data_IF_576340425403
#
_entry.id   IF_576340425403
#
_cell.length_a   1.000
_cell.length_b   1.000
_cell.length_c   1.000
_cell.angle_alpha   90.00
_cell.angle_beta   90.00
_cell.angle_gamma   90.00
#
_symmetry.space_group_name_H-M   'P 1'
#
loop_
_entity.id
_entity.type
_entity.pdbx_description
1 polymer ?
#
# COMPACT_ATOMS: atom_id res chain seq x y z
N UNK A 1 26.64 1.14 -2.89
CA UNK A 1 25.31 -0.60 -2.51
C UNK A 1 24.14 0.49 -2.12
N UNK A 2 23.25 0.00 -2.53
CA UNK A 2 22.01 0.41 -2.06
C UNK A 2 21.68 0.00 -0.62
N UNK A 3 21.51 0.99 0.09
CA UNK A 3 21.24 0.67 1.57
C UNK A 3 19.65 0.41 2.22
N UNK A 4 19.35 -0.17 3.01
CA UNK A 4 18.40 -0.18 3.67
C UNK A 4 18.02 1.51 4.73
N UNK A 5 16.62 1.10 4.38
CA UNK A 5 15.96 2.77 4.81
C UNK A 5 15.38 2.60 6.40
N UNK A 6 14.92 3.14 7.23
CA UNK A 6 14.58 3.66 8.43
C UNK A 6 13.81 5.15 8.23
N UNK A 7 13.06 5.39 9.55
CA UNK A 7 12.86 6.97 9.13
C UNK A 7 14.34 7.63 9.76
N UNK A 8 14.44 8.91 10.05
CA UNK A 8 15.09 9.25 10.51
C UNK A 8 14.89 10.06 12.18
N UNK A 9 13.65 10.74 12.28
CA UNK A 9 12.80 10.46 13.81
C UNK A 9 11.67 10.33 13.33
N UNK A 10 11.31 10.22 14.63
CA UNK A 10 9.83 9.69 15.03
C UNK A 10 8.32 10.67 14.75
N UNK A 11 7.79 10.53 13.78
CA UNK A 11 6.68 11.38 13.91
C UNK A 11 5.02 10.82 14.06
N UNK A 12 4.15 11.64 14.27
CA UNK A 12 2.88 11.12 14.80
C UNK A 12 1.97 11.69 13.78
N UNK A 13 0.67 11.46 13.62
CA UNK A 13 -0.33 11.72 13.57
C UNK A 13 -2.21 11.12 13.89
N UNK A 14 -2.67 12.35 13.84
CA UNK A 14 -4.09 11.58 13.93
C UNK A 14 -4.95 11.72 12.98
N UNK A 15 -5.81 10.49 13.06
CA UNK A 15 -6.73 10.49 12.26
C UNK A 15 -8.10 9.38 12.34
N UNK A 16 -9.03 9.22 11.80
CA UNK A 16 -10.12 8.07 12.14
C UNK A 16 -10.08 7.23 10.80
N UNK A 17 -10.56 5.97 11.76
CA UNK A 17 -10.47 4.71 10.93
C UNK A 17 -11.23 4.77 10.08
N UNK A 18 -11.40 4.26 8.40
CA UNK A 18 -12.39 4.32 7.55
C UNK A 18 -13.58 3.32 8.07
N UNK A 19 -13.29 1.80 8.27
CA UNK A 19 -14.24 1.61 8.62
C UNK A 19 -14.71 1.40 10.23
N UNK A 20 -14.10 1.75 10.87
CA UNK A 20 -14.58 1.52 12.31
C UNK A 20 -14.90 3.48 12.50
N UNK A 21 -14.71 3.94 11.97
CA UNK A 21 -15.08 5.27 12.57
C UNK A 21 -14.27 5.80 14.12
N UNK A 22 -13.48 4.98 14.61
CA UNK A 22 -12.16 5.23 15.86
C UNK A 22 -11.81 6.15 15.57
N UNK A 23 -11.59 6.83 16.34
CA UNK A 23 -10.25 8.17 16.42
C UNK A 23 -9.04 7.41 16.63
N UNK A 24 -7.69 7.30 15.67
CA UNK A 24 -6.05 6.66 16.12
C UNK A 24 -5.30 7.87 15.92
N UNK A 25 -4.91 7.66 17.29
CA UNK A 25 -3.22 7.73 17.04
C UNK A 25 -1.83 7.00 16.69
N UNK A 26 -1.54 7.85 15.56
CA UNK A 26 -0.38 6.97 14.59
C UNK A 26 0.84 7.72 15.06
N UNK A 27 1.68 6.58 15.20
CA UNK A 27 3.41 6.80 15.34
C UNK A 27 4.03 6.00 14.11
N UNK A 28 5.05 6.34 13.85
CA UNK A 28 6.20 6.05 13.06
C UNK A 28 6.86 6.19 13.58
N UNK A 29 7.85 5.49 13.96
CA UNK A 29 9.16 5.17 14.71
C UNK A 29 10.51 4.88 13.65
N UNK A 30 11.26 4.46 13.49
CA UNK A 30 12.88 4.48 12.88
C UNK A 30 12.57 2.31 13.84
N UNK A 31 13.37 1.87 12.98
CA UNK A 31 13.81 0.45 13.15
C UNK A 31 14.97 0.15 13.07
N UNK A 32 15.79 -0.89 13.35
CA UNK A 32 16.75 -2.00 13.47
C UNK A 32 16.94 -2.40 12.03
N UNK A 33 18.16 -2.40 11.58
CA UNK A 33 18.32 -3.40 10.21
C UNK A 33 17.73 -4.53 10.03
N UNK A 34 17.04 -5.14 9.85
CA UNK A 34 16.12 -6.13 8.83
C UNK A 34 15.09 -6.60 9.89
N UNK A 35 14.39 -5.39 10.69
CA UNK A 35 13.23 -5.28 11.34
C UNK A 35 12.49 -5.50 10.28
N UNK A 36 12.18 -4.93 9.48
CA UNK A 36 10.88 -4.95 8.45
C UNK A 36 10.08 -3.85 8.79
N UNK A 37 8.76 -4.13 8.59
CA UNK A 37 7.86 -3.02 8.64
C UNK A 37 7.11 -3.99 9.90
N UNK A 38 7.07 -3.58 11.26
CA UNK A 38 6.42 -3.85 12.55
C UNK A 38 5.29 -3.02 13.02
N UNK A 39 3.46 -3.56 12.89
CA UNK A 39 2.39 -3.16 13.41
C UNK A 39 2.30 -3.06 14.97
N UNK A 40 2.25 -2.09 15.59
CA UNK A 40 1.76 -2.44 17.44
C UNK A 40 0.49 -1.80 17.72
N UNK A 41 -0.23 -2.78 18.07
CA UNK A 41 -1.47 -1.98 19.21
C UNK A 41 -0.91 -1.76 20.54
N UNK A 42 -0.74 -0.48 20.89
CA UNK A 42 -0.04 0.06 21.80
C UNK A 42 -1.29 0.49 22.87
N UNK A 43 -2.49 0.18 22.70
CA UNK A 43 -3.66 0.70 23.68
C UNK A 43 -3.86 -0.48 24.68
N UNK A 44 -2.99 -1.63 24.00
CA UNK A 44 -3.56 -2.74 24.48
C UNK A 44 -2.56 -3.11 26.15
N UNK A 45 -3.11 -3.39 26.92
CA UNK A 45 -2.38 -3.68 28.54
C UNK A 45 -0.43 -4.34 27.99
N UNK A 46 -0.70 -5.07 27.15
CA UNK A 46 0.57 -5.31 26.42
C UNK A 46 0.25 -5.60 25.32
N UNK A 47 1.58 -4.44 24.63
CA UNK A 47 1.64 -3.90 23.17
C UNK A 47 1.54 -5.34 22.37
N UNK A 48 0.72 -5.53 21.39
CA UNK A 48 1.47 -6.72 20.54
C UNK A 48 1.69 -6.31 18.91
N UNK A 49 2.58 -6.74 18.56
CA UNK A 49 3.26 -6.85 17.66
C UNK A 49 2.81 -7.56 16.45
N UNK A 50 2.56 -7.44 15.02
CA UNK A 50 1.97 -7.96 13.51
C UNK A 50 3.03 -7.52 12.82
N UNK A 51 3.74 -8.43 12.37
CA UNK A 51 4.66 -8.07 11.27
C UNK A 51 4.11 -7.75 9.91
N UNK A 52 4.67 -6.99 9.00
CA UNK A 52 3.94 -6.49 7.98
C UNK A 52 4.35 -7.74 6.61
N UNK A 53 3.52 -9.23 6.78
CA UNK A 53 3.89 -10.27 6.13
C UNK A 53 2.72 -10.68 5.43
N UNK A 54 2.51 -11.54 4.06
CA UNK A 54 1.71 -12.40 3.54
C UNK A 54 0.75 -13.45 4.52
N UNK A 55 1.57 -14.03 5.53
CA UNK A 55 1.35 -14.75 6.39
C UNK A 55 0.13 -14.20 7.37
N UNK A 56 0.66 -13.00 7.50
CA UNK A 56 -0.23 -12.44 8.94
C UNK A 56 -1.28 -11.94 8.37
N UNK A 57 -1.90 -11.92 7.10
CA UNK A 57 -2.88 -11.38 6.45
C UNK A 57 -4.12 -12.29 6.82
N UNK A 58 -4.84 -11.98 7.76
CA UNK A 58 -5.78 -12.70 8.17
C UNK A 58 -7.53 -12.30 7.95
N UNK A 59 -7.52 -10.92 7.05
CA UNK A 59 -8.54 -10.38 6.29
C UNK A 59 -8.38 -9.92 5.32
N UNK A 60 -9.32 -9.63 4.11
CA UNK A 60 -9.20 -9.10 3.43
C UNK A 60 -10.79 -8.06 2.60
N UNK A 61 -11.58 -8.46 3.49
CA UNK A 61 -12.82 -7.52 3.36
C UNK A 61 -12.51 -6.17 3.15
N UNK A 62 -12.85 -5.48 2.06
CA UNK A 62 -12.38 -4.17 1.83
C UNK A 62 -11.35 -3.54 2.14
N UNK A 63 -10.04 -3.94 3.04
CA UNK A 63 -9.02 -3.36 3.14
C UNK A 63 -8.10 -4.71 3.47
N UNK A 64 -6.73 -4.47 3.84
CA UNK A 64 -5.91 -5.54 4.41
C UNK A 64 -5.70 -5.33 5.38
N UNK A 65 -6.26 -6.70 6.20
CA UNK A 65 -6.26 -6.47 7.48
C UNK A 65 -5.22 -7.79 8.17
N UNK A 66 -3.54 -7.35 8.87
CA UNK A 66 -3.05 -8.31 9.75
C UNK A 66 -3.63 -8.37 11.07
N UNK A 67 -3.36 -10.36 11.44
CA UNK A 67 -3.87 -10.80 12.50
C UNK A 67 -2.51 -11.27 13.13
N UNK A 68 -2.81 -11.64 14.02
CA UNK A 68 -2.47 -12.48 15.53
C UNK A 68 -3.05 -12.83 16.85
N UNK A 69 -3.10 -14.01 16.61
CA UNK A 69 -4.42 -14.48 17.58
C UNK A 69 -5.40 -13.68 17.35
N UNK A 70 -6.19 -12.71 18.72
CA UNK A 70 -7.42 -12.47 18.08
C UNK A 70 -6.97 -10.54 18.30
N UNK A 71 -5.93 -10.50 18.06
CA UNK A 71 -5.76 -8.49 17.60
C UNK A 71 -5.27 -8.65 16.52
N UNK A 72 -5.94 -7.81 15.81
CA UNK A 72 -5.86 -7.07 14.52
C UNK A 72 -5.63 -5.63 14.21
N UNK A 73 -5.17 -5.78 12.97
CA UNK A 73 -4.87 -4.10 12.69
C UNK A 73 -5.49 -4.33 11.01
N UNK A 74 -6.22 -3.48 11.03
CA UNK A 74 -7.13 -3.17 9.22
C UNK A 74 -6.39 -1.68 8.58
N UNK A 75 -6.94 -1.83 7.34
CA UNK A 75 -6.65 -0.99 6.44
C UNK A 75 -5.27 -0.77 6.57
N UNK A 76 -3.81 -1.44 6.08
CA UNK A 76 -2.91 -1.41 6.16
C UNK A 76 -2.21 -0.79 4.84
N UNK A 77 -2.67 -1.07 3.82
CA UNK A 77 -2.26 -0.99 2.32
C UNK A 77 -1.75 0.37 1.86
N UNK A 78 -2.52 1.56 2.13
CA UNK A 78 -2.57 3.10 2.02
C UNK A 78 -0.83 3.34 2.92
N UNK A 79 -0.49 2.59 3.69
CA UNK A 79 0.61 3.29 5.00
C UNK A 79 1.85 2.12 3.92
N UNK A 80 1.38 0.72 4.06
CA UNK A 80 2.48 0.12 2.65
C UNK A 80 2.83 0.69 1.91
N UNK A 81 1.51 1.08 0.97
CA UNK A 81 1.86 2.05 -0.31
C UNK A 81 3.09 2.83 -0.14
N UNK A 82 2.97 3.82 0.64
CA UNK A 82 3.24 4.87 0.97
C UNK A 82 5.11 4.51 1.33
N UNK A 83 5.29 3.82 2.72
CA UNK A 83 6.75 3.10 2.78
C UNK A 83 7.41 2.47 1.76
N UNK A 84 6.48 1.43 0.50
CA UNK A 84 7.14 1.26 -0.52
C UNK A 84 7.54 1.91 -1.91
N UNK A 85 6.57 3.58 -1.72
CA UNK A 85 7.14 4.26 -2.80
C UNK A 85 8.19 5.32 -2.62
N UNK A 86 8.48 4.96 -0.87
CA UNK A 86 9.56 5.98 -0.26
C UNK A 86 10.97 4.87 -0.06
N UNK A 87 10.49 3.72 -0.21
CA UNK A 87 11.51 2.45 -0.28
C UNK A 87 11.82 2.26 1.42
N UNK A 88 11.67 2.99 2.45
CA UNK A 88 11.47 1.76 3.63
C UNK A 88 11.41 0.96 3.78
N UNK A 89 12.22 0.46 4.81
CA UNK A 89 13.02 -1.39 4.68
C UNK A 89 12.25 -1.40 6.51
N UNK A 90 12.68 -0.77 7.70
CA UNK A 90 12.35 -0.49 8.54
C UNK A 90 11.98 0.08 9.04
N UNK A 91 10.40 0.35 9.83
CA UNK A 91 10.14 0.61 10.74
C UNK A 91 8.84 0.70 11.89
N UNK A 92 8.39 0.84 12.89
CA UNK A 92 7.69 0.07 13.80
C UNK A 92 6.32 1.33 13.53
N UNK A 93 5.56 0.73 13.50
CA UNK A 93 3.94 1.56 13.25
C UNK A 93 3.05 1.61 14.33
N UNK A 94 3.12 2.22 15.22
CA UNK A 94 2.34 2.44 16.30
C UNK A 94 0.96 2.71 16.02
N UNK A 95 -0.11 2.14 16.74
CA UNK A 95 -1.85 2.39 16.43
C UNK A 95 -2.00 1.97 18.19
N UNK A 96 -3.09 3.65 17.97
CA UNK A 96 -4.09 3.12 19.39
C UNK A 96 -5.47 2.71 19.17
N UNK A 97 -5.82 2.11 18.39
CA UNK A 97 -7.13 1.51 17.81
C UNK A 97 -6.73 0.53 16.72
N UNK A 98 -7.95 -0.57 16.24
CA UNK A 98 -7.41 -1.95 15.36
C UNK A 98 -7.49 -1.24 13.96
N UNK A 99 -7.39 -0.24 13.62
CA UNK A 99 -7.00 0.21 12.04
C UNK A 99 -5.77 1.45 11.94
N UNK A 100 -5.32 1.84 10.86
CA UNK A 100 -4.75 2.90 10.20
C UNK A 100 -5.80 3.82 9.99
N UNK A 101 -4.90 4.97 10.10
CA UNK A 101 -5.95 6.09 10.61
C UNK A 101 -6.08 6.26 8.86
N UNK A 102 -7.47 6.81 7.90
CA UNK A 102 -7.41 6.88 6.38
C UNK A 102 -7.05 7.98 6.00
N UNK A 103 -6.86 9.17 6.74
CA UNK A 103 -6.33 10.23 6.26
C UNK A 103 -7.08 11.02 5.47
N UNK A 104 -6.55 10.99 4.18
CA UNK A 104 -7.48 11.46 2.80
C UNK A 104 -7.98 11.00 1.93
N UNK A 105 -7.82 9.24 2.36
CA UNK A 105 -8.23 8.43 1.51
C UNK A 105 -7.18 8.05 0.55
N UNK A 106 -5.88 8.19 0.73
CA UNK A 106 -4.51 8.49 -0.15
C UNK A 106 -3.13 8.18 0.49
N UNK A 107 -2.75 7.44 0.07
CA UNK A 107 -0.72 7.70 0.29
C UNK A 107 -0.26 9.28 0.68
N UNK A 108 -1.26 10.17 0.01
CA UNK A 108 -0.36 11.43 -0.26
C UNK A 108 0.32 11.87 1.44
N UNK A 109 -0.86 11.85 2.59
CA UNK A 109 -0.33 12.18 3.52
C UNK A 109 0.75 11.73 4.50
N UNK A 110 0.55 10.23 4.36
CA UNK A 110 1.59 9.58 5.07
C UNK A 110 2.85 9.66 4.04
N UNK A 111 3.31 9.78 2.50
CA UNK A 111 4.11 10.12 2.03
C UNK A 111 4.90 11.59 2.68
N UNK A 112 4.05 12.64 2.54
CA UNK A 112 4.27 13.62 3.25
C UNK A 112 5.17 13.56 4.91
N UNK A 113 4.18 12.79 5.63
CA UNK A 113 5.09 12.56 7.09
C UNK A 113 6.41 12.33 7.23
N UNK A 114 6.45 10.69 6.05
CA UNK A 114 7.82 10.16 6.14
C UNK A 114 8.97 11.29 5.70
N UNK A 115 8.57 12.01 4.48
CA UNK A 115 9.56 12.70 3.96
C UNK A 115 9.56 14.12 5.01
N UNK A 116 8.82 14.38 5.81
CA UNK A 116 8.86 15.17 6.83
C UNK A 116 9.48 14.54 8.33
N UNK A 117 9.55 13.89 8.52
CA UNK A 117 10.21 12.97 10.02
C UNK A 117 12.27 12.52 8.88
N UNK A 118 12.14 12.64 7.34
CA UNK A 118 13.43 12.34 7.30
C UNK A 118 13.85 10.70 6.78
N UNK A 119 14.46 10.60 6.33
CA UNK A 119 14.92 9.15 5.98
C UNK A 119 16.35 9.16 6.02
N UNK A 120 16.63 8.08 6.78
CA UNK A 120 17.70 7.87 7.19
C UNK A 120 18.47 6.31 6.66
N UNK A 121 19.45 6.53 6.05
CA UNK A 121 20.30 4.77 5.05
C UNK A 121 21.10 4.23 6.67
N UNK A 122 20.83 2.90 6.65
CA UNK A 122 21.20 1.83 7.62
C UNK A 122 22.50 1.29 6.97
N UNK A 123 23.42 1.00 7.40
CA UNK A 123 24.66 -0.12 7.02
C UNK A 123 24.22 -0.83 6.80
N UNK A 124 23.99 -1.25 6.17
CA UNK A 124 23.19 -3.03 5.66
C UNK A 124 22.54 -2.85 4.04
N UNK A 125 22.59 -4.19 3.11
CA UNK A 125 22.53 -3.77 2.11
C UNK A 125 20.96 -3.96 1.92
N UNK A 126 20.78 -3.27 1.08
CA UNK A 126 18.74 -3.45 0.83
C UNK A 126 18.48 -4.83 -0.05
N UNK A 127 17.65 -5.22 0.40
CA UNK A 127 17.07 -6.42 -0.59
C UNK A 127 16.08 -6.73 -1.35
N UNK A 128 16.41 -7.32 -2.71
CA UNK A 128 15.14 -7.04 -2.83
C UNK A 128 14.18 -8.07 -3.81
N UNK A 129 13.32 -8.57 -4.37
CA UNK A 129 12.78 -9.64 -4.81
C UNK A 129 12.75 -9.60 -5.90
N UNK A 130 13.13 -10.10 -7.16
CA UNK A 130 13.60 -11.03 -7.93
C UNK A 130 12.75 -11.30 -8.84
N UNK A 131 11.67 -11.58 -9.95
CA UNK A 131 10.87 -12.23 -10.22
C UNK A 131 11.63 -12.91 -11.73
N UNK A 132 12.17 -14.03 -11.00
CA UNK A 132 12.19 -14.73 -12.78
C UNK A 132 11.50 -15.68 -13.63
N UNK A 133 10.45 -16.29 -12.79
CA UNK A 133 9.71 -16.60 -14.15
C UNK A 133 7.56 -16.04 -13.34
N UNK A 134 6.79 -15.89 -14.60
CA UNK A 134 5.23 -15.66 -14.22
C UNK A 134 4.84 -16.18 -13.80
N UNK A 135 3.98 -15.99 -12.56
CA UNK A 135 3.03 -16.86 -11.30
C UNK A 135 2.33 -16.28 -11.51
N UNK A 136 1.14 -16.86 -11.83
CA UNK A 136 -0.61 -16.01 -12.25
C UNK A 136 -1.49 -16.90 -10.98
N UNK A 137 -2.36 -15.96 -10.38
CA UNK A 137 -3.54 -16.38 -9.77
C UNK A 137 -4.95 -15.86 -10.46
N UNK A 138 -6.04 -16.97 -10.29
CA UNK A 138 -7.71 -16.28 -10.97
C UNK A 138 -8.39 -16.83 -9.81
N UNK A 139 -9.54 -15.79 -10.00
CA UNK A 139 -10.60 -16.23 -9.10
C UNK A 139 -12.29 -15.93 -10.01
N UNK A 140 -12.42 -16.84 -10.59
CA UNK A 140 -13.30 -16.42 -11.54
C UNK A 140 -12.87 -15.54 -12.68
N UNK A 141 -13.58 -14.53 -13.26
CA UNK A 141 -12.94 -13.32 -14.08
C UNK A 141 -12.15 -12.41 -13.81
N UNK A 142 -11.71 -12.89 -11.97
CA UNK A 142 -10.19 -12.25 -11.65
C UNK A 142 -8.94 -12.18 -12.04
N UNK A 143 -8.31 -11.70 -12.18
CA UNK A 143 -7.08 -12.40 -11.95
C UNK A 143 -5.86 -11.42 -11.57
N UNK A 144 -4.06 -11.87 -11.09
CA UNK A 144 -3.51 -11.26 -10.86
C UNK A 144 -2.12 -12.02 -11.06
N UNK A 145 -0.89 -11.51 -11.77
CA UNK A 145 0.00 -11.92 -12.02
C UNK A 145 1.55 -11.00 -11.93
N UNK A 146 2.70 -11.42 -11.89
CA UNK A 146 3.71 -11.81 -11.84
C UNK A 146 4.54 -11.74 -13.45
N UNK A 147 5.11 -11.06 -13.65
CA UNK A 147 6.41 -11.72 -14.49
C UNK A 147 7.56 -11.05 -14.71
N UNK A 148 8.76 -11.55 -15.20
CA UNK A 148 9.88 -11.51 -15.13
C UNK A 148 9.90 -9.77 -15.77
N UNK A 149 10.48 -8.55 -15.33
CA UNK A 149 10.74 -7.18 -15.44
C UNK A 149 12.02 -6.13 -15.09
N UNK A 150 12.72 -6.17 -16.02
CA UNK A 150 13.95 -5.21 -15.54
C UNK A 150 13.69 -4.05 -14.91
N UNK A 151 12.64 -3.32 -13.90
CA UNK A 151 12.68 -2.75 -12.86
C UNK A 151 11.46 -3.14 -12.48
N UNK A 152 10.37 -1.48 -11.98
CA UNK A 152 9.28 -2.09 -10.68
C UNK A 152 7.85 -1.80 -11.80
N UNK A 153 7.17 -2.22 -12.43
CA UNK A 153 5.99 -1.73 -13.29
C UNK A 153 4.88 -2.41 -12.36
N UNK A 154 3.94 -1.63 -12.20
CA UNK A 154 2.57 -2.29 -12.52
C UNK A 154 1.22 -1.73 -13.27
N UNK A 155 0.64 -3.13 -13.29
CA UNK A 155 -0.61 -2.58 -14.37
C UNK A 155 -1.91 -2.90 -13.92
N UNK A 156 -2.99 -1.99 -14.21
CA UNK A 156 -4.40 -2.45 -13.93
C UNK A 156 -5.25 -2.46 -14.36
N UNK A 157 -6.48 -3.16 -14.14
CA UNK A 157 -7.60 -2.77 -15.31
C UNK A 157 -8.91 -2.81 -14.49
N UNK A 158 -9.39 -1.86 -13.92
CA UNK A 158 -10.81 -2.02 -13.06
C UNK A 158 -11.69 -2.64 -14.59
N UNK A 159 -13.15 -2.93 -13.95
CA UNK A 159 -13.90 -3.29 -14.58
C UNK A 159 -15.80 -2.85 -13.76
N UNK A 160 -15.60 -1.87 -13.86
CA UNK A 160 -17.43 -1.46 -12.63
C UNK A 160 -18.20 -1.22 -13.97
N UNK A 161 -19.55 -2.22 -13.62
CA UNK A 161 -20.66 -1.97 -14.77
C UNK A 161 -21.36 -0.80 -13.60
N UNK A 162 -21.11 0.46 -14.43
CA UNK A 162 -22.29 1.99 -13.56
C UNK A 162 -21.42 2.67 -14.98
N UNK A 163 -22.92 3.53 -15.13
CA UNK A 163 -22.44 4.54 -15.93
C UNK A 163 -21.71 5.40 -16.07
N UNK A 164 -21.05 6.01 -14.63
CA UNK A 164 -19.46 7.12 -14.75
C UNK A 164 -18.59 6.22 -15.19
N UNK A 165 -18.41 5.11 -15.71
CA UNK A 165 -17.47 3.94 -15.77
C UNK A 165 -17.52 3.78 -17.22
N UNK A 166 -18.32 3.68 -17.95
CA UNK A 166 -18.66 3.88 -19.31
C UNK A 166 -17.70 4.31 -20.08
N UNK A 167 -16.79 4.31 -20.66
CA UNK A 167 -16.04 5.19 -21.65
C UNK A 167 -15.47 6.44 -20.92
N UNK A 168 -14.73 5.40 -19.52
CA UNK A 168 -13.80 6.13 -19.04
C UNK A 168 -12.41 5.30 -18.78
N UNK A 169 -11.79 5.72 -18.79
CA UNK A 169 -10.26 5.04 -18.80
C UNK A 169 -10.14 4.08 -17.36
N UNK A 170 -10.07 3.02 -17.67
CA UNK A 170 -10.72 1.70 -16.64
C UNK A 170 -9.40 1.06 -16.43
N UNK A 171 -8.31 1.77 -17.51
CA UNK A 171 -7.00 0.73 -17.52
C UNK A 171 -5.48 1.54 -17.08
N UNK A 172 -4.59 1.37 -16.25
CA UNK A 172 -3.46 2.49 -16.20
C UNK A 172 -1.96 1.47 -16.18
N UNK A 173 -1.03 2.02 -16.56
CA UNK A 173 0.38 1.48 -16.39
C UNK A 173 1.16 2.29 -15.56
N UNK A 174 1.91 1.67 -14.87
CA UNK A 174 3.10 2.52 -13.78
C UNK A 174 4.25 2.05 -14.16
N UNK A 175 5.01 2.39 -14.58
CA UNK A 175 6.51 2.03 -14.89
C UNK A 175 7.27 2.79 -13.70
N UNK A 176 7.92 2.69 -12.59
CA UNK A 176 8.90 3.61 -11.66
C UNK A 176 9.78 3.67 -12.14
N UNK A 177 10.65 3.01 -13.13
CA UNK A 177 11.59 3.52 -13.78
C UNK A 177 11.70 4.94 -14.36
N UNK A 178 10.33 5.55 -14.78
CA UNK A 178 10.09 6.75 -15.19
C UNK A 178 9.17 7.77 -14.46
N UNK A 179 8.79 7.02 -13.71
CA UNK A 179 7.28 7.82 -13.68
C UNK A 179 7.64 8.26 -11.66
N UNK A 180 7.35 9.18 -11.60
CA UNK A 180 6.95 9.30 -9.67
C UNK A 180 5.96 8.91 -9.17
N UNK A 181 6.31 7.98 -7.92
CA UNK A 181 5.00 7.49 -7.22
C UNK A 181 4.84 8.37 -6.38
N UNK A 182 5.17 9.42 -5.69
CA UNK A 182 4.25 10.92 -5.39
C UNK A 182 3.72 11.34 -6.36
N UNK A 183 4.28 11.77 -7.77
CA UNK A 183 3.65 12.80 -7.83
C UNK A 183 2.19 12.02 -8.88
N UNK A 184 2.59 11.02 -9.16
CA UNK A 184 1.21 9.85 -10.19
C UNK A 184 0.43 9.10 -9.61
N UNK A 185 0.80 8.55 -8.52
CA UNK A 185 -0.04 7.82 -7.59
C UNK A 185 -0.13 8.21 -6.18
N UNK A 186 0.19 8.38 -5.55
CA UNK A 186 0.22 8.82 -3.99
C UNK A 186 -0.79 9.33 -3.74
N UNK A 187 -1.54 10.20 -4.47
CA UNK A 187 -2.73 10.86 -4.15
C UNK A 187 -3.81 10.20 -4.19
N UNK A 188 -3.73 9.48 -5.06
CA UNK A 188 -5.30 8.84 -5.61
C UNK A 188 -6.33 8.61 -4.63
N UNK A 189 -7.18 8.77 -4.17
CA UNK A 189 -7.91 8.21 -3.06
C UNK A 189 -9.06 7.21 -3.11
N UNK A 190 -9.22 6.37 -2.13
CA UNK A 190 -10.02 5.11 -2.09
C UNK A 190 -11.76 5.85 -2.53
N UNK A 191 -12.71 4.70 -2.54
CA UNK A 191 -13.84 5.41 -3.73
C UNK A 191 -14.84 4.50 -3.02
N UNK A 192 -15.98 4.82 -2.75
CA UNK A 192 -17.18 3.72 -3.04
C UNK A 192 -18.55 4.62 -3.90
N UNK A 193 -19.49 3.47 -3.23
CA UNK A 193 -20.80 3.96 -3.82
C UNK A 193 -21.51 4.27 -3.08
N UNK A 194 -22.18 5.24 -3.29
CA UNK A 194 -23.14 5.85 -2.51
C UNK A 194 -24.48 4.45 -1.77
N UNK A 195 -25.07 3.77 -3.09
CA UNK A 195 -25.86 2.59 -3.02
C UNK A 195 -25.11 1.57 -1.96
N UNK A 196 -24.07 1.65 -1.51
CA UNK A 196 -23.30 0.47 -1.17
C UNK A 196 -23.26 0.86 0.37
N UNK A 197 -23.14 2.63 0.51
CA UNK A 197 -22.78 2.81 2.32
C UNK A 197 -24.00 2.23 3.21
N UNK A 198 -25.16 2.31 3.29
CA UNK A 198 -26.03 2.00 4.07
C UNK A 198 -25.74 0.43 4.47
N UNK A 199 -25.99 -0.54 3.35
CA UNK A 199 -25.33 -1.73 3.78
C UNK A 199 -24.28 -2.20 4.39
N UNK A 200 -23.13 -1.20 4.49
CA UNK A 200 -21.37 -1.37 4.52
C UNK A 200 -21.94 -0.46 5.91
N UNK A 201 -22.80 0.08 6.61
CA UNK A 201 -22.95 0.82 7.80
C UNK A 201 -23.69 -0.24 8.79
N UNK A 202 -24.53 -0.74 7.92
CA UNK A 202 -25.24 -2.00 8.85
C UNK A 202 -24.14 -2.86 9.49
N UNK A 203 -23.66 -3.29 8.71
CA UNK A 203 -22.49 -4.17 8.80
C UNK A 203 -21.15 -3.68 9.85
N UNK A 204 -21.05 -2.46 9.99
CA UNK A 204 -20.09 -1.85 10.64
C UNK A 204 -18.72 -1.46 10.25
N UNK A 205 -19.02 -1.56 8.80
CA UNK A 205 -18.15 -0.82 7.98
C UNK A 205 -18.23 0.52 7.50
N UNK A 206 -17.17 1.29 7.02
CA UNK A 206 -17.44 2.51 6.37
C UNK A 206 -17.66 3.67 7.27
N UNK A 207 -17.91 3.50 8.67
CA UNK A 207 -18.67 4.63 9.65
C UNK A 207 -17.97 5.92 9.36
N UNK A 208 -16.02 5.63 9.79
CA UNK A 208 -15.54 6.92 9.35
C UNK A 208 -15.48 7.48 7.97
N UNK A 209 -16.18 6.95 7.19
CA UNK A 209 -16.20 7.33 5.15
C UNK A 209 -16.81 8.57 5.33
N UNK A 210 -16.29 10.19 4.93
CA UNK A 210 -16.78 11.32 4.07
C UNK A 210 -16.16 11.79 3.05
N UNK A 211 -16.75 12.63 2.28
CA UNK A 211 -16.44 13.04 1.23
C UNK A 211 -14.76 13.93 1.49
N UNK A 212 -14.14 13.64 2.63
CA UNK A 212 -12.77 14.85 2.74
C UNK A 212 -11.70 13.16 2.60
N UNK A 213 -12.13 12.21 2.98
CA UNK A 213 -11.50 11.15 3.17
C UNK A 213 -11.99 9.66 1.91
N UNK A 214 -13.01 9.40 1.28
CA UNK A 214 -13.32 9.08 -0.47
C UNK A 214 -13.70 9.92 -1.34
N UNK A 215 -13.79 9.14 -2.45
CA UNK A 215 -13.82 9.57 -3.61
C UNK A 215 -15.79 8.98 -3.83
N UNK A 216 -16.65 9.59 -3.50
CA UNK A 216 -17.73 9.06 -3.36
C UNK A 216 -18.66 9.28 -4.52
N UNK A 217 -19.07 8.24 -5.50
CA UNK A 217 -20.05 8.11 -6.49
C UNK A 217 -21.38 7.83 -6.31
N UNK A 218 -22.47 8.27 -6.77
CA UNK A 218 -24.25 7.93 -6.76
C UNK A 218 -24.02 7.37 -8.26
N UNK A 219 -25.25 6.82 -8.63
CA UNK A 219 -25.46 6.36 -9.67
C UNK A 219 -25.18 6.86 -10.73
N UNK A 220 -24.67 8.11 -10.79
CA UNK A 220 -24.33 8.60 -12.21
C UNK A 220 -23.39 9.92 -12.35
N UNK A 221 -22.99 10.46 -11.03
CA UNK A 221 -21.75 11.18 -10.91
C UNK A 221 -21.24 10.94 -9.09
N UNK A 222 -20.12 11.96 -9.26
CA UNK A 222 -19.21 12.02 -8.37
C UNK A 222 -19.66 13.18 -7.35
N UNK A 223 -19.69 13.07 -5.99
CA UNK A 223 -20.45 13.54 -5.75
C UNK A 223 -19.30 14.76 -4.57
N UNK A 224 -18.28 14.54 -4.79
CA UNK A 224 -17.04 15.46 -4.07
C UNK A 224 -17.39 17.15 -4.76
N UNK A 225 -17.13 17.81 -4.80
CA UNK A 225 -17.84 18.90 -5.43
C UNK A 225 -16.33 19.64 -5.91
N UNK A 226 -15.38 19.28 -5.73
CA UNK A 226 -13.60 19.17 -6.19
C UNK A 226 -13.32 18.26 -7.41
N UNK A 227 -14.09 17.68 -7.76
CA UNK A 227 -14.22 16.40 -8.01
C UNK A 227 -12.65 15.27 -8.35
N UNK A 228 -11.96 15.26 -8.88
CA UNK A 228 -11.14 13.85 -9.43
C UNK A 228 -9.96 14.38 -9.07
N UNK A 229 -8.48 14.04 -8.22
CA UNK A 229 -7.69 14.29 -8.86
C UNK A 229 -6.34 14.36 -10.38
N UNK A 230 -6.95 12.94 -10.54
CA UNK A 230 -7.06 12.72 -11.56
C UNK A 230 -8.14 12.09 -12.22
N UNK A 231 -7.78 12.33 -13.68
CA UNK A 231 -8.82 11.48 -14.97
C UNK A 231 -9.27 10.44 -14.35
N UNK A 232 -7.98 9.25 -14.46
CA UNK A 232 -7.72 7.62 -14.05
C UNK A 232 -7.89 7.65 -12.69
N UNK A 233 -7.73 8.45 -11.62
CA UNK A 233 -7.95 8.29 -9.54
C UNK A 233 -8.55 7.02 -9.50
N UNK A 234 -9.32 6.24 -9.99
CA UNK A 234 -10.08 5.04 -9.08
C UNK A 234 -8.81 4.07 -9.94
N UNK A 235 -8.65 3.84 -11.08
CA UNK A 235 -7.71 3.05 -11.28
C UNK A 235 -6.17 2.74 -10.84
N UNK A 236 -5.87 4.55 -10.57
CA UNK A 236 -4.93 4.68 -9.71
C UNK A 236 -4.59 4.57 -8.47
N UNK A 237 -5.63 4.75 -7.70
CA UNK A 237 -6.12 3.88 -6.46
C UNK A 237 -5.91 2.45 -6.32
N UNK A 238 -6.21 1.30 -7.30
CA UNK A 238 -6.29 0.49 -7.26
C UNK A 238 -4.54 -0.14 -7.53
N UNK A 239 -3.91 1.10 -8.59
CA UNK A 239 -2.30 0.64 -8.45
C UNK A 239 -1.52 1.05 -7.13
N UNK A 240 -2.09 2.09 -6.27
CA UNK A 240 -1.97 2.47 -4.93
C UNK A 240 -1.66 1.10 -3.71
N UNK A 241 -2.91 0.91 -3.88
CA UNK A 241 -3.33 -0.66 -3.59
C UNK A 241 -2.85 -1.61 -3.46
N UNK A 242 -2.65 -2.13 -4.90
CA UNK A 242 -1.78 -3.16 -4.82
C UNK A 242 -0.05 -2.76 -4.85
N UNK A 243 0.19 -1.85 -5.21
CA UNK A 243 1.85 -1.59 -4.29
C UNK A 243 1.62 -1.73 -3.09
N UNK A 244 1.14 -1.39 -2.11
CA UNK A 244 1.08 -1.68 -0.55
C UNK A 244 0.81 -3.02 -0.32
N UNK A 245 -0.40 -3.93 -1.00
CA UNK A 245 -0.21 -5.72 -0.45
C UNK A 245 1.23 -5.63 -0.74
N UNK A 246 1.78 -5.83 -1.77
CA UNK A 246 2.72 -6.39 -2.68
C UNK A 246 3.88 -6.15 -1.72
N UNK A 247 3.44 -5.09 -0.83
CA UNK A 247 4.94 -4.53 -0.22
C UNK A 247 4.94 -5.52 1.24
N UNK A 248 3.64 -6.13 1.34
CA UNK A 248 3.83 -7.52 2.33
C UNK A 248 4.78 -8.43 2.32
N UNK A 249 5.52 -8.39 0.94
CA UNK A 249 6.49 -9.45 0.74
C UNK A 249 7.76 -9.11 1.43
N UNK A 250 7.61 -7.63 2.27
CA UNK A 250 8.67 -7.08 3.38
C UNK A 250 9.70 -6.81 2.59
N UNK A 251 9.82 -6.77 1.10
CA UNK A 251 11.35 -6.36 0.31
C UNK A 251 10.76 -5.37 -1.06
N UNK A 252 11.06 -4.48 -1.48
CA UNK A 252 11.03 -4.18 -3.13
C UNK A 252 10.90 -5.17 -4.34
N UNK A 253 10.47 -4.79 -5.06
CA UNK A 253 9.80 -5.81 -5.56
C UNK A 253 10.73 -5.75 -7.29
N UNK A 254 11.70 -6.37 -7.93
CA UNK A 254 11.84 -6.02 -9.20
C UNK A 254 11.56 -7.55 -10.10
N UNK A 255 10.31 -6.60 -10.96
CA UNK A 255 9.09 -7.35 -11.48
C UNK A 255 8.30 -6.68 -11.93
N UNK A 256 7.38 -7.30 -13.01
CA UNK A 256 6.09 -6.51 -13.40
C UNK A 256 4.88 -7.50 -12.61
N UNK A 257 3.80 -6.26 -11.94
CA UNK A 257 2.63 -6.78 -11.37
C UNK A 257 1.37 -6.37 -12.30
N UNK A 258 0.37 -6.93 -13.02
CA UNK A 258 -0.77 -6.82 -13.67
C UNK A 258 -1.81 -7.47 -12.96
N UNK A 259 -2.73 -6.75 -12.73
CA UNK A 259 -3.95 -7.22 -11.92
C UNK A 259 -4.99 -6.71 -12.77
N UNK A 260 -6.12 -7.63 -13.11
CA UNK A 260 -7.13 -7.43 -13.93
C UNK A 260 -8.72 -7.69 -12.89
N UNK A 261 -9.35 -6.99 -12.21
CA UNK A 261 -10.34 -6.67 -11.53
C UNK A 261 -9.58 -7.44 -9.72
N UNK A 262 -8.53 -7.30 -9.77
CA UNK A 262 -7.96 -7.90 -8.47
C UNK A 262 -8.51 -7.09 -7.42
N UNK A 263 -8.17 -7.20 -6.35
CA UNK A 263 -8.63 -6.55 -4.75
C UNK A 263 -7.61 -7.55 -4.08
N UNK A 264 -7.61 -7.26 -2.68
CA UNK A 264 -6.61 -7.37 -1.77
C UNK A 264 -6.51 -8.71 -1.24
N UNK A 265 -7.26 -9.74 -1.54
CA UNK A 265 -7.56 -10.98 -0.91
C UNK A 265 -7.11 -12.23 -2.28
N UNK A 266 -6.89 -11.44 -4.20
CA UNK A 266 -6.16 -12.28 -4.67
C UNK A 266 -5.07 -11.74 -4.72
N UNK A 267 -4.15 -10.08 -4.15
CA UNK A 267 -3.04 -9.80 -4.13
C UNK A 267 -2.17 -10.94 -3.16
N UNK A 268 -2.53 -10.96 -2.43
CA UNK A 268 -2.25 -11.91 -1.36
C UNK A 268 -2.22 -13.25 -1.33
N UNK A 269 -3.31 -13.84 -2.19
CA UNK A 269 -2.71 -15.17 -2.51
C UNK A 269 -1.94 -15.54 -3.54
N UNK A 270 -1.85 -14.11 -4.66
CA UNK A 270 -0.83 -14.05 -5.51
C UNK A 270 0.77 -14.27 -4.65
N UNK A 271 0.59 -13.07 -3.66
CA UNK A 271 2.19 -13.14 -2.62
C UNK A 271 2.51 -14.87 -1.82
N UNK A 272 1.58 -15.58 -1.50
CA UNK A 272 1.60 -16.28 -0.83
C UNK A 272 2.21 -17.75 -2.07
N UNK A 273 1.52 -17.96 -3.36
CA UNK A 273 1.91 -18.28 -4.44
C UNK A 273 2.89 -18.47 -4.83
N UNK A 274 3.73 -17.09 -4.44
CA UNK A 274 4.94 -16.59 -4.93
C UNK A 274 6.18 -17.11 -4.32
N UNK A 275 5.96 -17.00 -3.04
CA UNK A 275 6.53 -17.35 -2.08
C UNK A 275 7.05 -19.28 -1.45
N UNK A 276 5.97 -19.70 -2.49
CA UNK A 276 5.56 -21.54 -2.21
C UNK A 276 6.53 -21.65 -3.19
N UNK A 277 6.58 -21.64 -4.59
CA UNK A 277 7.53 -21.26 -5.88
C UNK A 277 8.30 -20.49 -5.72
N UNK A 278 9.61 -20.99 -4.67
CA UNK A 278 11.46 -20.50 -4.54
C UNK A 278 11.66 -20.55 -6.02
N UNK A 279 11.55 -21.38 -7.25
CA UNK A 279 11.90 -21.13 -8.25
C UNK A 279 11.52 -19.95 -9.22
N UNK A 280 10.28 -19.23 -8.90
CA UNK A 280 10.29 -18.54 -9.51
C UNK A 280 10.42 -16.58 -9.14
N UNK A 281 11.32 -17.05 -8.18
CA UNK A 281 12.11 -15.18 -7.51
C UNK A 281 13.23 -15.88 -6.85
N UNK A 282 13.90 -14.71 -6.99
CA UNK A 282 15.83 -14.53 -5.95
C UNK A 282 15.67 -13.33 -4.92
N UNK A 283 16.16 -13.13 -3.89
CA UNK A 283 16.81 -12.36 -3.38
C UNK A 283 18.32 -11.70 -3.80
N UNK A 284 17.91 -10.44 -4.04
CA UNK A 284 19.53 -9.87 -4.96
C UNK A 284 19.39 -8.84 -4.12
N UNK A 285 20.90 -8.02 -4.20
CA UNK A 285 21.59 -6.92 -3.02
C UNK A 285 22.14 -6.34 -4.43
N UNK A 286 22.49 -4.89 -4.16
CA UNK A 286 22.97 -4.34 -5.40
C UNK A 286 24.39 -3.76 -4.85
N UNK A 287 25.79 -3.75 -5.11
CA UNK A 287 27.08 -3.37 -4.18
C UNK A 287 27.10 -1.89 -5.56
N UNK A 288 26.36 -1.62 -5.87
CA UNK A 288 26.57 -0.08 -6.92
C UNK A 288 25.19 0.24 -7.65
N UNK A 289 25.19 1.77 -7.06
CA UNK A 289 23.75 1.93 -7.31
C UNK A 289 22.89 2.50 -8.67
N UNK A 290 23.97 2.11 -9.47
CA UNK A 290 24.10 2.59 -11.22
C UNK A 290 23.15 1.39 -11.39
N UNK A 291 23.74 0.25 -10.94
CA UNK A 291 23.42 -1.14 -11.72
C UNK A 291 21.81 -1.69 -11.25
N UNK A 292 21.15 -0.78 -10.37
CA UNK A 292 19.65 -1.10 -9.93
C UNK A 292 18.85 -0.78 -11.05
N UNK A 293 17.88 -1.25 -11.31
CA UNK A 293 17.14 -1.09 -12.30
C UNK A 293 15.67 0.06 -11.85
N UNK A 294 15.89 0.11 -10.02
CA UNK A 294 14.65 1.11 -9.64
C UNK A 294 15.79 2.07 -8.69
N UNK A 295 15.31 3.30 -9.42
CA UNK A 295 16.25 4.40 -7.92
C UNK A 295 15.16 5.18 -7.45
N UNK A 296 15.77 5.23 -5.78
CA UNK A 296 14.72 5.68 -4.93
C UNK A 296 15.24 7.11 -4.80
N UNK A 297 14.21 8.29 -4.47
CA UNK A 297 14.69 9.49 -4.59
C UNK A 297 15.57 9.38 -3.49
N UNK A 298 16.53 10.49 -3.13
CA UNK A 298 17.63 10.45 -2.54
C UNK A 298 16.83 11.66 -1.40
N UNK A 299 17.54 10.94 0.25
CA UNK A 299 17.21 11.60 1.29
C UNK A 299 17.69 12.86 1.15
N UNK A 300 16.95 13.70 1.49
CA UNK A 300 17.30 15.44 1.74
C UNK A 300 18.24 15.61 2.87
N UNK A 301 19.40 15.99 2.31
CA UNK A 301 20.66 16.13 3.48
C UNK A 301 19.59 17.88 3.80
N UNK A 302 19.44 17.51 5.37
CA UNK A 302 19.30 18.89 6.10
C UNK A 302 20.66 19.64 6.22
N UNK A 303 21.00 20.76 5.20
CA UNK A 303 22.36 21.80 5.81
C UNK A 303 22.13 21.79 7.18
N UNK A 304 22.82 21.85 7.97
CA UNK A 304 23.19 22.18 9.00
C UNK A 304 23.26 23.35 9.19
#
# INVERSE_FOLDING_TARGET
MIRQRTLKNAIRATGVGLHTGEKIYLTLRPAAIDAGIVFRRVDLPEPVEIKACPRNVGDTQLSTSLVKDKVRISTVEHLLSAFAGLGIDNAYVDVSAAEVPIMDGSAGPFVFLIQSAGIQEQNAPKRFIRIKRSIMVEDGDKWARFDPFAGFKVEFSIAFDHPLFKGRNQHAVVDFSTTSFVKEVSRARTFGFMRDLEYLREQRLALGGTLDNAVVVDDYRILNEDGLRYEDEFVKHKILDAIGDLYLLGRSLIGAFTGYKSGHALNNRLLRELLADSTAWEEITFSDEHQAPISYLQPAHASC
#
